data_IF_114708271458
#
_entry.id   IF_114708271458
#
_cell.length_a   1.000
_cell.length_b   1.000
_cell.length_c   1.000
_cell.angle_alpha   90.00
_cell.angle_beta   90.00
_cell.angle_gamma   90.00
#
_symmetry.space_group_name_H-M   'P 1'
#
loop_
_entity.id
_entity.type
_entity.pdbx_description
1 polymer ?
#
# COMPACT_ATOMS: atom_id res chain seq x y z
N UNK A 1 -5.06 21.91 -16.44
CA UNK A 1 -5.52 20.51 -16.61
C UNK A 1 -4.33 19.67 -16.63
N UNK A 2 -3.43 20.13 -15.51
CA UNK A 2 -2.33 18.89 -15.20
C UNK A 2 -2.09 19.54 -13.84
N UNK A 3 -3.07 19.55 -13.12
CA UNK A 3 -2.78 20.26 -11.27
C UNK A 3 -2.70 19.04 -10.66
N UNK A 4 -3.40 17.61 -10.55
CA UNK A 4 -3.15 16.96 -9.43
C UNK A 4 -1.73 16.12 -9.45
N UNK A 5 -1.40 15.79 -11.09
CA UNK A 5 0.20 15.52 -10.63
C UNK A 5 1.28 15.73 -9.98
N UNK A 6 1.15 17.31 -10.12
CA UNK A 6 2.39 17.99 -9.53
C UNK A 6 2.69 18.63 -8.19
N UNK A 7 1.45 19.08 -7.47
CA UNK A 7 1.33 19.69 -6.31
C UNK A 7 1.37 19.45 -4.78
N UNK A 8 0.97 17.94 -5.07
CA UNK A 8 0.88 17.23 -3.95
C UNK A 8 1.92 16.03 -3.56
N UNK A 9 3.24 15.71 -4.45
CA UNK A 9 4.18 15.50 -4.67
C UNK A 9 5.71 16.18 -3.45
N UNK A 10 5.12 17.31 -3.75
CA UNK A 10 6.22 18.32 -3.21
C UNK A 10 6.27 18.14 -1.45
N UNK A 11 4.57 18.01 -1.03
CA UNK A 11 4.44 17.61 0.73
C UNK A 11 4.61 17.22 1.48
N UNK A 12 5.33 15.83 0.89
CA UNK A 12 5.99 14.76 1.43
C UNK A 12 6.90 14.01 1.53
N UNK A 13 7.97 14.38 0.66
CA UNK A 13 9.42 14.26 0.29
C UNK A 13 9.19 12.90 -0.55
N UNK A 14 8.79 12.33 -0.91
CA UNK A 14 8.90 10.78 -1.82
C UNK A 14 9.03 11.42 -3.44
N UNK A 15 9.80 10.90 -4.10
CA UNK A 15 9.92 11.00 -5.95
C UNK A 15 8.32 9.72 -6.27
N UNK A 16 7.68 10.67 -6.83
CA UNK A 16 6.50 10.38 -7.46
C UNK A 16 6.94 9.08 -8.40
N UNK A 17 8.34 9.00 -8.59
CA UNK A 17 8.97 7.24 -9.17
C UNK A 17 8.70 6.61 -8.04
N UNK A 18 9.06 6.76 -6.88
CA UNK A 18 8.34 5.82 -5.52
C UNK A 18 7.11 4.96 -5.55
N UNK A 19 6.55 5.91 -5.49
CA UNK A 19 5.12 6.00 -5.28
C UNK A 19 4.64 5.05 -6.58
N UNK A 20 4.72 5.80 -7.83
CA UNK A 20 4.02 5.19 -8.43
C UNK A 20 4.30 3.45 -8.96
N UNK A 21 5.82 3.21 -8.87
CA UNK A 21 6.27 1.62 -8.86
C UNK A 21 5.87 1.13 -7.54
N UNK A 22 5.66 1.34 -6.48
CA UNK A 22 4.80 0.65 -5.54
C UNK A 22 3.41 0.64 -5.90
N UNK A 23 2.57 1.63 -6.51
CA UNK A 23 1.12 0.71 -7.16
C UNK A 23 1.31 0.73 -8.10
N UNK A 24 1.70 0.56 -9.52
CA UNK A 24 1.92 -0.73 -10.12
C UNK A 24 2.18 -1.74 -9.75
N UNK A 25 3.05 -2.02 -8.87
CA UNK A 25 3.50 -3.55 -8.94
C UNK A 25 2.73 -4.00 -7.78
N UNK A 26 1.41 -3.45 -7.08
CA UNK A 26 0.32 -3.63 -6.35
C UNK A 26 -0.44 -3.99 -7.70
N UNK A 27 -0.71 -3.38 -8.40
CA UNK A 27 -1.56 -3.51 -9.67
C UNK A 27 -1.49 -4.40 -10.50
N UNK A 28 -0.27 -5.36 -11.14
CA UNK A 28 -0.19 -6.12 -11.49
C UNK A 28 -0.07 -7.53 -10.99
N UNK A 29 -0.08 -7.28 -9.56
CA UNK A 29 0.12 -8.66 -8.74
C UNK A 29 -1.53 -8.86 -8.93
N UNK A 30 -1.95 -7.94 -8.71
CA UNK A 30 -3.50 -8.17 -8.75
C UNK A 30 -4.17 -8.44 -9.84
N UNK A 31 -4.15 -7.87 -11.56
CA UNK A 31 -4.30 -8.30 -12.43
C UNK A 31 -3.87 -9.83 -12.54
N UNK A 32 -2.20 -9.94 -12.20
CA UNK A 32 -2.28 -11.64 -12.32
C UNK A 32 -2.98 -12.54 -11.71
N UNK A 33 -2.80 -12.42 -10.37
CA UNK A 33 -4.25 -12.98 -9.35
C UNK A 33 -5.31 -13.05 -9.85
N UNK A 34 -6.02 -12.14 -10.89
CA UNK A 34 -7.69 -12.33 -11.31
C UNK A 34 -7.59 -13.30 -12.55
N UNK A 35 -6.54 -13.31 -13.38
CA UNK A 35 -6.21 -14.02 -14.45
C UNK A 35 -6.49 -15.56 -13.88
N UNK A 36 -5.67 -15.62 -12.58
CA UNK A 36 -5.68 -17.04 -12.22
C UNK A 36 -6.62 -17.17 -11.59
N UNK A 37 -7.37 -16.78 -10.95
CA UNK A 37 -8.58 -16.88 -10.38
C UNK A 37 -9.87 -17.53 -11.64
N UNK A 38 -9.49 -16.35 -12.63
CA UNK A 38 -10.73 -17.08 -14.31
C UNK A 38 -10.17 -18.27 -14.16
N UNK A 39 -9.06 -18.44 -14.87
CA UNK A 39 -8.11 -19.64 -14.80
C UNK A 39 -8.68 -20.99 -13.81
N UNK A 40 -8.37 -20.73 -12.66
CA UNK A 40 -8.83 -21.56 -11.82
C UNK A 40 -10.84 -21.85 -11.81
N UNK A 41 -11.18 -20.92 -12.43
CA UNK A 41 -12.98 -20.54 -12.51
C UNK A 41 -13.13 -21.58 -13.55
N UNK A 42 -12.38 -21.95 -14.86
CA UNK A 42 -12.49 -22.17 -15.69
C UNK A 42 -11.89 -24.19 -15.58
N UNK A 43 -10.92 -24.11 -14.86
CA UNK A 43 -10.24 -25.30 -14.51
C UNK A 43 -9.82 -25.38 -13.66
N UNK A 44 -10.27 -25.84 -12.67
CA UNK A 44 -10.70 -26.43 -10.75
C UNK A 44 -9.39 -26.82 -10.26
N UNK A 45 -8.35 -27.40 -11.36
CA UNK A 45 -7.14 -28.00 -10.73
C UNK A 45 -6.02 -27.17 -11.19
N UNK A 46 -6.25 -26.07 -12.04
CA UNK A 46 -4.93 -24.82 -12.51
C UNK A 46 -5.06 -23.58 -11.15
N UNK A 47 -4.13 -22.89 -10.99
CA UNK A 47 -3.89 -21.98 -9.59
C UNK A 47 -4.65 -22.03 -8.29
N UNK A 48 -5.35 -23.31 -7.99
CA UNK A 48 -5.46 -23.35 -6.91
C UNK A 48 -5.32 -22.62 -5.95
N UNK A 49 -4.20 -22.06 -5.18
CA UNK A 49 -3.99 -21.69 -4.35
C UNK A 49 -3.41 -19.75 -4.36
N UNK A 50 -3.29 -19.94 -5.78
CA UNK A 50 -2.62 -18.56 -6.63
C UNK A 50 -3.19 -17.07 -5.83
N UNK A 51 -4.60 -17.36 -6.05
CA UNK A 51 -5.40 -15.96 -5.85
C UNK A 51 -5.38 -15.77 -4.40
N UNK A 52 -5.57 -16.73 -3.65
CA UNK A 52 -5.93 -16.30 -2.08
C UNK A 52 -4.13 -15.85 -1.50
N UNK A 53 -2.94 -16.81 -2.16
CA UNK A 53 -1.48 -16.32 -1.32
C UNK A 53 -1.62 -15.26 -2.02
N UNK A 54 -1.63 -14.84 -3.76
CA UNK A 54 -1.81 -13.67 -3.63
C UNK A 54 -1.95 -11.93 -2.81
N UNK A 55 -3.72 -12.47 -2.99
CA UNK A 55 -4.20 -11.36 -1.91
C UNK A 55 -4.04 -11.31 -0.71
N UNK A 56 -3.59 -12.49 0.32
CA UNK A 56 -2.68 -12.50 1.56
C UNK A 56 -1.65 -11.50 1.73
N UNK A 57 -0.50 -12.00 0.80
CA UNK A 57 0.59 -11.43 0.35
C UNK A 57 0.72 -9.80 0.12
N UNK A 58 -0.34 -9.25 -0.65
CA UNK A 58 -0.56 -7.80 -1.02
C UNK A 58 -1.47 -7.58 0.48
N UNK A 59 -2.29 -7.89 1.08
CA UNK A 59 -2.75 -7.74 2.63
C UNK A 59 -1.81 -7.54 3.38
N UNK A 60 -0.60 -8.34 3.38
CA UNK A 60 0.29 -7.86 4.74
C UNK A 60 1.41 -7.01 3.97
N UNK A 61 1.53 -6.94 2.80
CA UNK A 61 1.75 -5.86 2.77
C UNK A 61 1.58 -4.35 2.91
N UNK A 62 -0.07 -4.42 2.61
CA UNK A 62 -0.63 -2.76 3.13
C UNK A 62 -0.67 -2.68 4.48
N UNK A 63 -0.69 -3.77 5.27
CA UNK A 63 -0.75 -3.52 6.80
C UNK A 63 0.85 -3.25 7.35
N UNK A 64 1.83 -3.43 6.79
CA UNK A 64 2.92 -3.24 6.80
C UNK A 64 3.51 -2.22 7.06
N UNK A 65 3.18 -1.66 6.03
CA UNK A 65 3.03 0.26 5.18
C UNK A 65 2.13 1.28 5.96
N UNK A 66 1.04 0.75 6.51
CA UNK A 66 0.08 1.17 7.09
C UNK A 66 0.84 1.59 8.75
N UNK A 67 1.34 0.62 9.09
CA UNK A 67 1.72 0.67 10.38
C UNK A 67 3.01 1.03 10.42
N UNK A 68 3.80 1.27 9.55
CA UNK A 68 5.07 1.95 9.60
C UNK A 68 4.45 4.06 9.62
N UNK A 69 3.02 3.83 8.53
CA UNK A 69 2.86 5.32 8.68
C UNK A 69 2.89 5.99 9.99
N UNK A 70 1.88 5.06 10.31
CA UNK A 70 1.32 5.28 11.76
C UNK A 70 2.38 5.37 13.02
N UNK A 71 3.48 4.63 12.77
CA UNK A 71 4.48 4.94 13.98
C UNK A 71 5.49 6.36 13.31
N UNK A 72 5.30 6.53 12.24
CA UNK A 72 5.91 8.07 12.10
C UNK A 72 5.45 9.22 12.24
N UNK A 73 3.70 8.75 12.59
CA UNK A 73 3.15 10.35 12.98
C UNK A 73 3.04 10.42 14.62
N UNK A 74 3.35 9.50 15.43
CA UNK A 74 3.77 9.63 17.01
C UNK A 74 4.73 10.82 16.73
N UNK A 75 4.50 12.14 17.04
CA UNK A 75 5.53 13.51 17.45
C UNK A 75 5.16 13.06 18.74
N UNK A 76 6.06 12.95 19.67
CA UNK A 76 5.79 13.18 20.77
C UNK A 76 5.18 14.34 21.62
N UNK A 77 3.93 14.34 21.94
CA UNK A 77 3.18 15.36 22.81
C UNK A 77 4.01 15.18 23.79
N UNK A 78 4.98 16.81 23.81
CA UNK A 78 5.87 17.24 25.46
C UNK A 78 4.45 17.54 26.09
N UNK A 79 4.49 16.52 26.74
CA UNK A 79 4.15 16.77 28.38
C UNK A 79 4.52 18.66 29.42
N UNK A 80 3.47 18.92 28.89
CA UNK A 80 3.40 20.22 29.74
C UNK A 80 3.33 19.85 31.02
N UNK A 81 4.02 19.34 32.04
CA UNK A 81 3.93 19.11 33.51
C UNK A 81 5.03 20.35 33.45
N UNK A 82 4.44 21.31 34.67
CA UNK A 82 5.08 21.88 35.13
C UNK A 82 5.95 23.42 34.44
N UNK A 83 4.22 24.32 34.45
CA UNK A 83 4.82 25.70 35.65
C UNK A 83 3.45 26.54 35.46
N UNK A 84 3.57 27.35 36.80
CA UNK A 84 2.63 28.28 37.32
C UNK A 84 0.82 28.28 37.56
N UNK A 85 0.79 27.90 38.43
CA UNK A 85 0.38 28.76 39.69
C UNK A 85 0.11 28.17 41.27
#
# INVERSE_FOLDING_TARGET
>A
MIEPFTRHPAQVGETYGGHMKTAFGFGFAMIGAGVACVLHGLFPFMFTTTGSRCVERLHTRMSRRNAKAHSHGAAPMKAVADAER
#
